data_IF_703978634976
#
_entry.id   IF_703978634976
#
_cell.length_a   1.000
_cell.length_b   1.000
_cell.length_c   1.000
_cell.angle_alpha   90.00
_cell.angle_beta   90.00
_cell.angle_gamma   90.00
#
_symmetry.space_group_name_H-M   'P 1'
#
loop_
_entity.id
_entity.type
_entity.pdbx_description
1 polymer ?
#
# COMPACT_ATOMS: atom_id res chain seq x y z
N UNK A 1 10.14 14.62 10.55
CA UNK A 1 9.35 13.17 9.56
C UNK A 1 7.82 13.40 9.13
N UNK A 2 7.97 12.39 8.44
CA UNK A 2 6.57 12.37 8.03
C UNK A 2 5.14 11.87 9.38
N UNK A 3 4.01 12.11 9.26
CA UNK A 3 2.90 11.88 10.83
C UNK A 3 2.13 11.09 9.53
N UNK A 4 1.96 9.73 10.50
CA UNK A 4 0.73 9.15 9.64
C UNK A 4 -0.23 9.24 10.57
N UNK A 5 -1.24 9.34 9.98
CA UNK A 5 -2.65 9.68 10.04
C UNK A 5 -3.59 8.75 10.58
N UNK A 6 -2.73 7.67 10.71
CA UNK A 6 -3.52 6.05 11.75
C UNK A 6 -4.71 5.58 10.95
N UNK A 7 -5.33 5.99 9.74
CA UNK A 7 -6.18 5.82 9.39
C UNK A 7 -6.40 4.23 8.53
N UNK A 8 -7.34 3.64 8.61
CA UNK A 8 -7.25 1.96 7.86
C UNK A 8 -7.81 2.71 6.13
N UNK A 9 -8.56 3.52 6.21
CA UNK A 9 -8.99 3.75 4.80
C UNK A 9 -8.81 5.62 4.98
N UNK A 10 -8.95 5.78 3.30
CA UNK A 10 -9.10 6.89 3.27
C UNK A 10 -10.00 7.93 3.58
N UNK A 11 -11.01 6.75 3.65
CA UNK A 11 -12.48 7.34 3.96
C UNK A 11 -12.88 7.81 5.49
N UNK A 12 -11.86 7.63 6.54
CA UNK A 12 -11.34 7.93 7.67
C UNK A 12 -10.59 9.47 7.54
N UNK A 13 -10.13 10.04 6.53
CA UNK A 13 -9.50 11.18 6.51
C UNK A 13 -9.98 11.96 6.81
N UNK A 14 -10.69 12.36 6.34
CA UNK A 14 -12.06 13.90 6.75
C UNK A 14 -12.37 14.03 8.57
N UNK A 15 -12.60 12.82 9.13
CA UNK A 15 -12.20 12.87 10.97
C UNK A 15 -11.13 13.31 11.40
N UNK A 16 -9.89 12.74 10.62
CA UNK A 16 -8.59 13.01 11.03
C UNK A 16 -8.20 14.24 10.80
N UNK A 17 -8.80 14.72 9.69
CA UNK A 17 -8.31 16.40 9.29
C UNK A 17 -9.28 16.92 10.38
N UNK A 18 -10.69 16.94 10.63
CA UNK A 18 -11.45 17.39 11.62
C UNK A 18 -10.61 17.86 12.87
N UNK A 19 -9.81 16.70 13.36
CA UNK A 19 -9.20 16.87 14.56
C UNK A 19 -8.24 17.42 14.81
N UNK A 20 -7.20 17.53 13.40
CA UNK A 20 -6.21 18.08 13.53
C UNK A 20 -6.55 19.78 13.26
N UNK A 21 -7.76 20.15 12.63
CA UNK A 21 -8.22 21.62 12.72
C UNK A 21 -8.51 22.02 13.65
N UNK A 22 -9.64 21.39 14.92
CA UNK A 22 -9.85 21.36 16.00
C UNK A 22 -8.46 21.66 17.45
N UNK A 23 -7.34 21.27 17.29
CA UNK A 23 -6.36 21.93 17.95
C UNK A 23 -6.10 23.11 18.09
N UNK A 24 -5.46 23.68 18.92
CA UNK A 24 -5.62 24.91 19.51
C UNK A 24 -4.61 25.61 18.92
N UNK A 25 -4.65 26.89 18.78
CA UNK A 25 -2.98 27.60 17.86
C UNK A 25 -1.55 27.20 18.20
N UNK A 26 -1.43 26.61 18.88
CA UNK A 26 0.31 26.02 19.75
C UNK A 26 0.20 24.29 18.99
N UNK A 27 -0.45 24.00 18.76
CA UNK A 27 -0.48 22.77 18.21
C UNK A 27 -0.99 22.35 16.92
N UNK A 28 -2.03 23.40 16.30
CA UNK A 28 -2.49 22.99 14.76
C UNK A 28 -1.05 23.94 13.98
N UNK A 29 -0.50 22.84 12.84
CA UNK A 29 0.39 23.04 12.23
C UNK A 29 -0.01 24.30 10.99
N UNK A 30 0.73 25.43 11.05
CA UNK A 30 0.56 26.37 10.18
C UNK A 30 0.95 25.87 8.76
N UNK A 31 1.45 24.96 8.66
CA UNK A 31 2.16 24.42 7.20
C UNK A 31 2.13 22.90 7.02
N UNK A 32 0.83 22.79 6.05
CA UNK A 32 0.89 21.39 5.34
C UNK A 32 1.58 20.68 4.61
N UNK A 33 2.34 19.32 4.32
CA UNK A 33 2.79 18.68 3.57
C UNK A 33 3.00 17.77 3.15
N UNK A 34 1.61 17.11 2.00
CA UNK A 34 0.71 15.92 2.29
C UNK A 34 1.76 15.06 0.73
N UNK A 35 1.92 13.89 0.97
CA UNK A 35 1.83 13.34 -0.20
C UNK A 35 1.34 11.63 -0.35
N UNK A 36 1.22 11.12 -1.45
CA UNK A 36 0.67 9.45 -1.74
C UNK A 36 1.43 8.79 -2.77
N UNK A 37 1.61 7.47 -2.87
CA UNK A 37 1.41 7.01 -4.14
C UNK A 37 1.75 7.67 -5.53
N UNK A 38 1.05 8.10 -5.84
CA UNK A 38 0.48 9.13 -7.24
C UNK A 38 -0.12 9.53 -6.79
N UNK A 39 0.02 11.00 -5.91
CA UNK A 39 -0.35 11.97 -6.10
C UNK A 39 -2.53 12.40 -5.55
N UNK A 40 -2.89 11.09 -6.18
CA UNK A 40 -4.17 11.23 -6.54
C UNK A 40 -4.98 11.70 -4.94
N UNK A 41 -4.94 10.97 -4.20
CA UNK A 41 -5.34 11.42 -2.99
C UNK A 41 -5.12 12.59 -2.21
N UNK A 42 -4.15 13.28 -2.04
CA UNK A 42 -3.83 14.18 -1.94
C UNK A 42 -4.07 15.66 -2.34
N UNK A 43 -4.90 15.51 -3.79
CA UNK A 43 -5.58 16.11 -4.33
C UNK A 43 -6.67 16.60 -4.10
N UNK A 44 -7.41 15.11 -3.48
CA UNK A 44 -8.55 15.66 -2.71
C UNK A 44 -8.74 16.08 -1.63
N UNK A 45 -7.57 15.50 -0.87
CA UNK A 45 -6.84 15.56 0.73
C UNK A 45 -6.80 17.56 1.06
N UNK A 46 -6.33 17.68 0.05
CA UNK A 46 -5.56 19.35 -0.37
C UNK A 46 -7.09 20.67 -0.30
N UNK A 47 -7.64 20.43 -0.91
CA UNK A 47 -9.46 20.66 -0.86
C UNK A 47 -9.97 20.70 0.41
N UNK A 48 -10.07 19.16 0.78
CA UNK A 48 -10.69 19.13 2.43
C UNK A 48 -10.10 20.02 3.17
N UNK A 49 -8.55 19.98 3.23
CA UNK A 49 -7.53 20.73 4.72
C UNK A 49 -8.06 22.27 4.25
N UNK A 50 -7.56 22.90 3.09
CA UNK A 50 -8.30 24.03 2.96
C UNK A 50 -9.75 24.52 3.46
N UNK A 51 -10.44 24.17 2.84
CA UNK A 51 -11.78 23.40 3.78
C UNK A 51 -11.88 23.73 5.25
N UNK A 52 -11.13 22.73 6.06
CA UNK A 52 -11.02 23.36 7.72
C UNK A 52 -10.27 24.47 7.81
N UNK A 53 -9.97 25.09 7.02
CA UNK A 53 -9.17 26.25 7.68
C UNK A 53 -7.93 26.30 7.42
N UNK A 54 -6.97 25.37 6.62
CA UNK A 54 -5.49 25.49 6.57
C UNK A 54 -5.31 26.08 5.26
N UNK A 55 -4.39 27.20 5.90
CA UNK A 55 -4.14 28.87 4.52
C UNK A 55 -3.09 27.67 3.98
N UNK A 56 -2.24 26.73 4.08
CA UNK A 56 -0.87 26.80 3.77
C UNK A 56 -0.50 25.22 3.52
N UNK A 57 -1.66 24.65 2.28
CA UNK A 57 -1.70 23.12 2.26
C UNK A 57 -0.74 22.84 0.79
N UNK A 58 0.17 22.18 1.11
CA UNK A 58 0.81 21.62 -0.10
C UNK A 58 0.90 19.90 -0.35
N UNK A 59 0.92 19.45 -1.36
CA UNK A 59 0.96 17.95 -1.84
C UNK A 59 2.29 18.02 -2.58
N UNK A 60 2.72 17.14 -2.37
CA UNK A 60 3.63 16.03 -3.64
C UNK A 60 3.05 15.71 -4.86
N UNK A 61 3.30 17.12 -6.06
CA UNK A 61 3.07 16.51 -7.10
C UNK A 61 3.30 15.35 -8.04
N UNK A 62 2.86 14.20 -8.38
CA UNK A 62 2.92 13.46 -9.45
C UNK A 62 2.93 12.38 -7.68
N UNK A 63 3.06 12.33 -6.53
CA UNK A 63 3.30 11.89 -5.58
C UNK A 63 4.62 10.78 -5.36
N UNK A 64 4.56 10.11 -4.43
CA UNK A 64 5.71 9.26 -4.24
C UNK A 64 6.67 8.81 -5.58
N UNK A 65 5.93 8.32 -6.39
CA UNK A 65 6.11 7.65 -7.88
C UNK A 65 7.22 8.52 -8.23
N UNK A 66 6.80 9.84 -8.40
CA UNK A 66 7.62 10.71 -9.15
C UNK A 66 8.68 11.60 -8.44
N UNK A 67 8.37 11.53 -7.09
CA UNK A 67 9.63 11.32 -6.60
C UNK A 67 10.85 10.87 -6.35
N UNK A 68 11.00 9.79 -6.47
CA UNK A 68 11.68 8.47 -6.34
C UNK A 68 12.19 8.47 -8.09
N UNK A 69 11.86 8.73 -9.07
CA UNK A 69 11.86 9.11 -10.57
C UNK A 69 12.92 9.91 -10.52
N UNK A 70 12.62 11.49 -9.74
CA UNK A 70 12.99 12.96 -10.58
C UNK A 70 14.13 12.82 -8.99
N UNK A 71 14.00 12.10 -8.09
CA UNK A 71 15.35 13.06 -7.09
C UNK A 71 16.19 11.44 -6.98
N UNK A 72 17.68 11.16 -6.92
CA UNK A 72 18.61 10.63 -7.02
C UNK A 72 18.66 10.20 -5.76
N UNK A 73 18.56 8.99 -5.26
CA UNK A 73 18.66 7.99 -3.84
C UNK A 73 19.72 8.99 -2.32
N UNK A 74 20.91 9.31 -3.09
CA UNK A 74 21.78 10.36 -2.23
C UNK A 74 21.24 11.59 -1.89
N UNK A 75 20.41 12.11 -2.36
CA UNK A 75 19.70 13.14 -2.31
C UNK A 75 18.33 13.03 -1.91
N UNK A 76 18.23 11.64 -1.41
CA UNK A 76 16.36 11.46 -1.00
C UNK A 76 16.34 11.36 0.58
N UNK A 77 14.70 11.74 1.01
CA UNK A 77 14.19 11.31 2.05
C UNK A 77 14.00 10.65 2.03
N UNK A 78 13.54 9.74 1.31
CA UNK A 78 12.40 8.54 1.13
C UNK A 78 13.40 7.42 1.87
N UNK A 79 12.36 6.65 2.78
CA UNK A 79 13.63 5.46 3.79
C UNK A 79 12.12 4.14 3.32
N UNK A 80 13.25 3.39 3.23
CA UNK A 80 12.03 1.90 2.81
C UNK A 80 11.74 1.89 0.70
N UNK A 81 10.52 1.28 1.64
CA UNK A 81 10.04 0.99 -0.09
C UNK A 81 8.65 1.62 0.36
N UNK A 82 8.21 1.64 -1.45
CA UNK A 82 6.91 2.91 -1.52
C UNK A 82 5.85 1.01 -2.10
N UNK A 83 4.68 1.31 -1.30
CA UNK A 83 3.62 0.32 -1.59
C UNK A 83 2.55 1.13 -2.81
N UNK A 84 2.29 0.04 -3.70
CA UNK A 84 1.87 -0.17 -4.81
C UNK A 84 0.51 -1.02 -4.61
N UNK A 85 0.00 -0.77 -5.68
CA UNK A 85 -1.77 -1.42 -5.43
C UNK A 85 -1.72 -2.46 -6.88
N UNK A 86 -0.37 -2.99 -6.79
CA UNK A 86 -0.48 -4.16 -8.04
C UNK A 86 0.23 -5.31 -7.36
N UNK A 87 0.65 -6.25 -8.20
CA UNK A 87 1.50 -7.28 -8.03
C UNK A 87 2.54 -7.52 -7.81
N UNK A 88 3.58 -5.98 -7.53
CA UNK A 88 4.60 -6.00 -6.71
C UNK A 88 4.29 -5.77 -5.53
N UNK A 89 3.62 -4.79 -5.20
CA UNK A 89 3.47 -5.31 -3.62
C UNK A 89 3.97 -3.49 -3.23
N UNK A 90 5.57 -3.59 -3.45
CA UNK A 90 6.08 -2.47 -3.01
C UNK A 90 6.75 -2.02 -3.94
N UNK A 91 7.72 -1.21 -4.66
CA UNK A 91 8.90 -0.71 -4.98
C UNK A 91 9.76 0.21 -4.20
N UNK A 92 11.31 -0.31 -5.08
CA UNK A 92 12.14 0.35 -4.29
C UNK A 92 12.39 2.14 -4.78
N UNK A 93 13.96 2.42 -4.19
CA UNK A 93 14.00 3.81 -4.67
C UNK A 93 14.23 3.97 -6.09
N UNK A 94 14.63 3.08 -7.28
CA UNK A 94 14.82 2.67 -8.28
C UNK A 94 13.72 1.98 -8.96
N UNK A 95 12.69 1.96 -8.38
CA UNK A 95 10.70 1.90 -8.73
C UNK A 95 10.89 0.19 -9.05
N UNK A 96 11.94 -0.85 -8.99
CA UNK A 96 12.11 -2.12 -9.17
C UNK A 96 11.04 -2.72 -8.11
N UNK A 97 10.38 -4.09 -8.06
CA UNK A 97 10.03 -4.64 -7.20
C UNK A 97 10.66 -4.86 -6.39
N UNK A 98 9.98 -4.43 -4.71
CA UNK A 98 10.49 -4.50 -3.35
C UNK A 98 10.46 -6.02 -3.06
N UNK A 99 10.67 -5.87 -1.95
CA UNK A 99 10.99 -7.05 -0.95
C UNK A 99 9.80 -7.44 -0.07
N UNK A 100 8.90 -6.77 -0.06
CA UNK A 100 7.48 -7.07 -0.10
C UNK A 100 6.89 -7.91 -0.69
N UNK A 101 6.54 -9.25 -0.23
CA UNK A 101 5.20 -10.39 -0.22
C UNK A 101 3.56 -9.81 -0.11
N UNK A 102 2.62 -10.41 -0.36
CA UNK A 102 1.55 -9.69 -0.51
C UNK A 102 0.80 -11.31 0.13
N UNK A 103 0.12 -11.20 1.18
CA UNK A 103 -0.57 -12.14 2.02
C UNK A 103 -2.05 -12.26 0.86
N UNK A 104 -2.42 -13.44 0.45
CA UNK A 104 -3.19 -13.64 -0.24
C UNK A 104 -4.52 -14.24 0.32
N UNK A 105 -4.70 -14.10 1.24
CA UNK A 105 -5.90 -14.08 2.75
C UNK A 105 -6.72 -12.63 2.95
N UNK A 106 -5.56 -12.06 3.40
CA UNK A 106 -5.73 -10.52 3.84
C UNK A 106 -5.34 -9.41 3.54
N UNK A 107 -4.27 -9.79 2.40
CA UNK A 107 -3.81 -8.35 1.88
C UNK A 107 -3.05 -7.72 2.66
N UNK A 108 -2.81 -8.13 3.11
CA UNK A 108 -1.41 -7.62 4.15
C UNK A 108 0.01 -7.47 3.42
N UNK A 109 0.83 -6.54 3.49
CA UNK A 109 2.09 -6.55 2.96
C UNK A 109 2.36 -7.45 4.28
N UNK A 110 3.80 -8.12 3.62
CA UNK A 110 4.69 -8.59 4.11
C UNK A 110 5.81 -8.75 4.58
N UNK A 111 6.66 -8.62 5.07
CA UNK A 111 8.48 -7.97 5.02
C UNK A 111 8.80 -9.68 4.74
N UNK A 112 9.79 -9.88 4.50
CA UNK A 112 10.85 -11.17 4.11
C UNK A 112 10.81 -12.05 5.13
N UNK A 113 11.23 -11.09 6.73
CA UNK A 113 10.73 -11.76 7.83
C UNK A 113 9.62 -12.75 8.13
N UNK A 114 8.53 -12.53 7.40
CA UNK A 114 7.31 -12.50 8.13
C UNK A 114 6.62 -13.91 7.34
N UNK A 115 7.69 -14.12 6.07
CA UNK A 115 7.46 -14.93 4.88
C UNK A 115 7.74 -16.51 5.84
N UNK A 116 8.79 -16.46 6.52
CA UNK A 116 9.40 -17.46 7.92
C UNK A 116 8.29 -17.91 8.77
N UNK A 117 7.28 -16.96 9.20
CA UNK A 117 6.43 -16.70 10.33
C UNK A 117 6.18 -18.24 10.29
N UNK A 118 6.12 -18.83 11.92
CA UNK A 118 5.27 -20.49 11.97
C UNK A 118 3.73 -20.25 11.09
N UNK A 119 3.05 -19.29 11.42
CA UNK A 119 1.33 -18.74 10.74
C UNK A 119 1.40 -18.77 9.38
N UNK A 120 2.38 -18.42 8.85
CA UNK A 120 2.21 -18.24 7.43
C UNK A 120 2.57 -19.57 7.10
N UNK A 121 1.28 -19.34 6.00
CA UNK A 121 0.93 -20.47 5.12
C UNK A 121 0.21 -19.85 3.45
N UNK A 122 1.24 -20.10 2.61
CA UNK A 122 1.34 -19.54 1.50
C UNK A 122 0.24 -19.26 0.37
N UNK A 123 -0.69 -18.50 0.64
CA UNK A 123 -1.99 -18.32 -0.30
C UNK A 123 -3.13 -18.38 0.47
N UNK A 124 -2.73 -18.80 1.93
CA UNK A 124 -3.63 -19.32 2.90
C UNK A 124 -3.96 -18.06 4.19
N UNK A 125 -2.30 -17.77 5.23
CA UNK A 125 -2.73 -17.30 6.19
C UNK A 125 -0.91 -16.68 6.55
N UNK A 126 -1.15 -15.95 7.30
CA UNK A 126 0.02 -15.27 7.94
C UNK A 126 -0.18 -14.75 9.26
N UNK A 127 0.81 -14.04 10.35
CA UNK A 127 0.39 -13.92 11.56
C UNK A 127 -0.75 -13.16 11.78
N UNK A 128 -0.96 -11.73 10.96
CA UNK A 128 -2.08 -10.93 11.35
C UNK A 128 -3.09 -11.76 11.01
N UNK A 129 -3.85 -12.79 10.17
CA UNK A 129 -5.07 -13.04 10.22
C UNK A 129 -5.48 -14.99 9.97
N UNK A 130 -4.03 -15.36 10.76
CA UNK A 130 -4.56 -16.68 11.21
C UNK A 130 -5.74 -17.16 12.05
N UNK A 131 -5.53 -16.00 13.29
CA UNK A 131 -7.00 -16.22 14.40
C UNK A 131 -8.19 -15.38 13.80
N UNK A 132 -8.35 -14.75 12.75
CA UNK A 132 -9.31 -13.84 12.35
C UNK A 132 -10.02 -14.64 11.31
N UNK A 133 -9.31 -15.85 10.54
CA UNK A 133 -10.11 -16.80 9.86
C UNK A 133 -11.22 -17.36 9.95
N UNK A 134 -12.15 -17.55 9.77
CA UNK A 134 -13.44 -18.95 10.42
C UNK A 134 -12.58 -19.87 8.97
N UNK A 135 -13.62 -20.91 9.59
CA UNK A 135 -12.90 -22.35 8.86
C UNK A 135 -13.68 -22.45 7.46
N UNK A 136 -14.43 -21.50 6.96
CA UNK A 136 -15.00 -21.78 5.87
C UNK A 136 -14.36 -20.93 4.82
N UNK A 137 -13.90 -19.78 5.17
CA UNK A 137 -12.44 -19.31 4.39
C UNK A 137 -11.45 -19.52 4.63
N UNK A 138 -10.92 -19.93 5.27
CA UNK A 138 -9.89 -20.57 5.44
C UNK A 138 -9.61 -22.08 4.46
N UNK A 139 -10.47 -22.98 4.43
CA UNK A 139 -11.28 -24.08 3.47
C UNK A 139 -11.15 -23.24 1.90
N UNK A 140 -12.06 -22.25 1.91
CA UNK A 140 -11.99 -21.93 0.62
C UNK A 140 -10.04 -21.03 -0.33
N UNK A 141 -9.32 -21.16 1.05
CA UNK A 141 -8.23 -20.35 0.38
C UNK A 141 -7.22 -21.41 0.22
N UNK A 142 -7.83 -22.38 1.09
CA UNK A 142 -6.84 -23.69 0.94
C UNK A 142 -7.09 -24.24 -0.53
N UNK A 143 -8.09 -23.95 -0.67
CA UNK A 143 -8.47 -24.73 -1.72
C UNK A 143 -8.56 -24.28 -3.68
N UNK A 144 -8.43 -22.65 -3.16
CA UNK A 144 -7.60 -21.36 -4.08
C UNK A 144 -6.20 -22.14 -4.44
N UNK A 145 -5.63 -22.02 -3.17
CA UNK A 145 -3.70 -22.15 -3.17
C UNK A 145 -3.92 -23.77 -4.28
N UNK A 146 -4.82 -24.60 -3.93
CA UNK A 146 -4.22 -25.97 -4.23
C UNK A 146 -4.07 -25.45 -5.81
N UNK A 147 -5.65 -24.98 -6.45
CA UNK A 147 -5.78 -24.49 -7.76
C UNK A 147 -4.71 -24.05 -8.33
N UNK A 148 -4.16 -23.53 -7.63
CA UNK A 148 -2.48 -22.32 -8.07
C UNK A 148 -1.55 -23.50 -8.54
N UNK A 149 -1.36 -24.28 -7.49
CA UNK A 149 -0.41 -25.21 -7.12
C UNK A 149 -0.05 -25.91 -8.65
N UNK A 150 -1.62 -26.93 -8.88
CA UNK A 150 -1.97 -27.66 -10.06
C UNK A 150 -1.60 -27.49 -11.25
N UNK A 151 -2.20 -25.49 -11.43
CA UNK A 151 -1.97 -25.11 -12.75
C UNK A 151 -0.68 -25.07 -12.71
N UNK A 152 0.19 -24.57 -11.70
CA UNK A 152 1.65 -24.09 -12.18
C UNK A 152 1.95 -25.68 -12.28
N UNK A 153 2.14 -27.09 -11.89
CA UNK A 153 2.34 -28.22 -12.29
C UNK A 153 1.93 -28.38 -13.28
N UNK A 154 1.03 -28.31 -14.15
CA UNK A 154 0.33 -28.55 -15.56
C UNK A 154 1.37 -27.53 -16.25
N UNK A 155 1.96 -26.49 -16.16
CA UNK A 155 2.56 -25.13 -16.90
C UNK A 155 1.35 -24.65 -17.45
N UNK A 156 0.00 -24.77 -16.15
CA UNK A 156 -1.01 -23.51 -17.16
C UNK A 156 -0.99 -22.49 -16.29
N UNK A 157 -1.37 -21.12 -16.57
CA UNK A 157 -1.80 -20.28 -15.90
C UNK A 157 -3.34 -20.58 -15.18
N UNK A 158 -2.99 -20.09 -13.90
CA UNK A 158 -4.70 -20.18 -12.93
C UNK A 158 -5.54 -18.66 -13.39
N UNK A 159 -6.08 -18.42 -12.91
CA UNK A 159 -7.62 -17.64 -13.55
C UNK A 159 -6.67 -16.52 -12.77
N UNK A 160 -6.92 -15.18 -14.17
CA UNK A 160 -6.11 -13.96 -14.06
C UNK A 160 -5.16 -13.71 -13.77
N UNK A 161 -4.22 -14.82 -14.68
CA UNK A 161 -2.74 -14.97 -15.06
C UNK A 161 -3.06 -14.15 -16.23
N UNK A 162 -3.56 -14.42 -17.61
CA UNK A 162 -3.96 -14.01 -18.63
C UNK A 162 -3.92 -12.13 -18.13
N UNK A 163 -4.70 -11.84 -17.66
CA UNK A 163 -4.84 -9.95 -17.39
C UNK A 163 -3.71 -9.44 -16.43
N UNK A 164 -2.83 -10.24 -15.64
CA UNK A 164 -1.49 -9.99 -15.62
C UNK A 164 -0.39 -9.91 -16.61
N UNK A 165 -0.42 -10.71 -17.04
CA UNK A 165 0.87 -11.13 -18.41
C UNK A 165 0.45 -9.81 -19.47
N UNK A 166 -1.01 -9.75 -20.01
CA UNK A 166 -1.74 -8.36 -20.45
C UNK A 166 -0.84 -7.22 -20.35
N UNK A 167 -0.91 -6.71 -18.91
CA UNK A 167 -0.42 -5.76 -17.79
C UNK A 167 1.21 -5.54 -18.40
N UNK A 168 1.84 -6.65 -18.19
CA UNK A 168 2.99 -6.72 -18.49
C UNK A 168 3.56 -6.24 -19.90
N UNK A 169 2.82 -6.67 -20.62
CA UNK A 169 3.51 -6.07 -22.28
C UNK A 169 2.89 -4.61 -22.73
N UNK A 170 2.14 -4.27 -21.53
CA UNK A 170 1.45 -2.81 -22.00
C UNK A 170 2.59 -2.09 -21.42
N UNK A 171 3.41 -2.10 -20.03
CA UNK A 171 4.63 -1.41 -19.21
C UNK A 171 5.96 -1.22 -19.93
N UNK A 172 5.94 -2.26 -20.94
CA UNK A 172 7.01 -2.71 -21.76
C UNK A 172 6.90 -2.25 -22.98
#
# INVERSE_FOLDING_TARGET
GAVDPETDSFREFPEWAAALASRNDGTRPRKLAMFCTGGIRCEKASALMQSQGFDEVYHLKGGILKYLEDIPQEDSSWQGECFVFDGRVAVDHDLQPGQYGMCHACRMPLAPQDLSHPDYAPGISCHHCRDTQDPQQRARFMERQKQVRLAAERGEAHIGAAARDSRKSRDA
#
